data_IF_026594584596
#
_entry.id   IF_026594584596
#
_cell.length_a   1.000
_cell.length_b   1.000
_cell.length_c   1.000
_cell.angle_alpha   90.00
_cell.angle_beta   90.00
_cell.angle_gamma   90.00
#
_symmetry.space_group_name_H-M   'P 1'
#
loop_
_entity.id
_entity.type
_entity.pdbx_description
1 polymer ?
#
# COMPACT_ATOMS: atom_id res chain seq x y z
N UNK A 1 -25.83 8.89 -17.16
CA UNK A 1 -25.65 8.29 -15.90
C UNK A 1 -25.97 8.92 -14.55
N UNK A 2 -26.42 8.23 -13.45
CA UNK A 2 -26.35 8.89 -12.21
C UNK A 2 -24.72 8.84 -11.82
N UNK A 3 -25.02 9.88 -11.15
CA UNK A 3 -23.88 10.46 -10.50
C UNK A 3 -23.86 10.91 -8.97
N UNK A 4 -23.35 10.40 -7.90
CA UNK A 4 -23.12 10.27 -6.88
C UNK A 4 -22.01 11.48 -5.81
N UNK A 5 -23.03 12.19 -5.32
CA UNK A 5 -21.70 13.29 -4.47
C UNK A 5 -21.19 12.37 -2.99
N UNK A 6 -20.68 13.22 -2.28
CA UNK A 6 -19.74 12.63 -1.10
C UNK A 6 -20.95 12.39 -0.04
N UNK A 7 -21.68 13.21 0.35
CA UNK A 7 -22.86 13.21 0.93
C UNK A 7 -23.70 11.62 0.79
N UNK A 8 -23.83 11.40 0.02
CA UNK A 8 -24.50 10.21 -0.39
C UNK A 8 -23.72 8.87 -0.03
N UNK A 9 -22.67 8.93 0.40
CA UNK A 9 -21.18 7.60 0.34
C UNK A 9 -21.78 8.08 2.02
N UNK A 10 -22.51 8.86 3.00
CA UNK A 10 -22.27 8.51 4.17
C UNK A 10 -23.54 7.52 4.68
N UNK A 11 -23.86 7.40 4.38
CA UNK A 11 -25.23 6.50 4.50
C UNK A 11 -24.98 4.86 3.80
N UNK A 12 -23.81 4.74 2.92
CA UNK A 12 -23.78 3.24 2.41
C UNK A 12 -22.24 2.85 3.19
N UNK A 13 -21.77 3.65 3.51
CA UNK A 13 -20.30 2.90 4.65
C UNK A 13 -21.10 2.89 5.96
N UNK A 14 -20.66 1.21 6.28
CA UNK A 14 -21.60 0.81 7.51
C UNK A 14 -20.78 1.09 8.17
N UNK A 15 -19.27 0.67 8.46
CA UNK A 15 -18.01 0.69 9.57
C UNK A 15 -17.95 2.70 9.89
N UNK A 16 -18.39 3.64 9.39
CA UNK A 16 -18.68 5.09 9.24
C UNK A 16 -20.20 4.76 10.37
N UNK A 17 -21.43 4.28 9.92
CA UNK A 17 -22.17 4.49 10.81
C UNK A 17 -22.23 3.80 12.40
N UNK A 18 -20.92 2.50 12.54
CA UNK A 18 -20.90 1.99 13.49
C UNK A 18 -19.88 2.57 14.85
N UNK A 19 -18.97 3.31 14.14
CA UNK A 19 -18.07 3.86 14.47
C UNK A 19 -18.79 5.65 14.88
N UNK A 20 -19.88 5.61 14.44
CA UNK A 20 -20.64 7.14 14.69
C UNK A 20 -19.79 8.34 14.65
N UNK A 21 -18.57 8.45 13.24
CA UNK A 21 -18.42 9.73 12.65
C UNK A 21 -19.48 10.98 12.50
N UNK A 22 -18.55 11.40 13.09
CA UNK A 22 -19.88 13.05 12.36
C UNK A 22 -19.18 13.62 11.09
N UNK A 23 -20.05 13.94 10.67
CA UNK A 23 -20.10 14.36 8.86
C UNK A 23 -19.13 14.67 8.85
N UNK A 24 -17.91 16.20 9.42
CA UNK A 24 -16.95 16.75 9.31
C UNK A 24 -15.54 15.74 9.18
N UNK A 25 -15.72 14.94 10.50
CA UNK A 25 -15.08 13.44 10.52
C UNK A 25 -15.10 12.52 8.89
N UNK A 26 -16.34 12.24 8.56
CA UNK A 26 -16.24 11.54 6.91
C UNK A 26 -15.91 11.98 6.07
N UNK A 27 -16.43 13.40 5.73
CA UNK A 27 -15.45 14.28 4.61
C UNK A 27 -14.35 14.40 4.64
N UNK A 28 -13.54 14.48 5.68
CA UNK A 28 -11.93 14.53 5.76
C UNK A 28 -11.29 13.12 5.22
N UNK A 29 -11.99 12.15 5.84
CA UNK A 29 -11.63 10.58 5.43
C UNK A 29 -11.89 10.65 3.70
N UNK A 30 -12.96 10.84 3.41
CA UNK A 30 -13.01 10.30 1.75
C UNK A 30 -12.19 11.43 1.33
N UNK A 31 -12.25 12.43 1.53
CA UNK A 31 -11.09 13.56 1.13
C UNK A 31 -9.58 13.11 0.96
N UNK A 32 -9.53 12.55 1.89
CA UNK A 32 -7.53 11.92 1.83
C UNK A 32 -7.94 10.84 0.84
N UNK A 33 -8.58 9.95 1.13
CA UNK A 33 -8.94 8.49 0.54
C UNK A 33 -8.58 9.20 -1.32
N UNK A 34 -10.05 10.19 -1.64
CA UNK A 34 -9.70 10.64 -3.09
C UNK A 34 -8.52 11.50 -3.29
N UNK A 35 -7.84 12.16 -2.36
CA UNK A 35 -6.40 12.55 -2.70
C UNK A 35 -5.46 11.77 -2.86
N UNK A 36 -5.70 10.39 -2.05
CA UNK A 36 -4.29 9.50 -2.24
C UNK A 36 -4.70 9.10 -3.95
N UNK A 37 -6.12 8.55 -4.02
CA UNK A 37 -5.84 7.90 -5.30
C UNK A 37 -5.90 8.99 -6.56
N UNK A 38 -6.07 10.17 -6.43
CA UNK A 38 -5.35 11.23 -7.41
C UNK A 38 -3.94 11.02 -7.97
N UNK A 39 -3.22 11.06 -6.10
CA UNK A 39 -1.90 11.33 -6.96
C UNK A 39 -1.35 9.73 -6.92
N UNK A 40 -2.34 8.87 -6.49
CA UNK A 40 -1.51 7.26 -7.37
C UNK A 40 -1.43 6.91 -8.72
N UNK A 41 -2.73 7.58 -9.45
CA UNK A 41 -3.17 7.16 -10.76
C UNK A 41 -2.79 8.11 -11.54
N UNK A 42 -2.17 9.55 -10.74
CA UNK A 42 -1.22 10.80 -11.98
C UNK A 42 0.45 9.70 -11.89
N UNK A 43 0.83 9.30 -11.04
CA UNK A 43 2.38 9.20 -11.28
C UNK A 43 2.46 7.99 -12.08
N UNK A 44 1.26 6.98 -12.35
CA UNK A 44 2.08 5.33 -12.88
C UNK A 44 1.94 5.90 -14.88
N UNK A 45 3.06 5.73 -15.11
CA UNK A 45 2.95 5.45 -16.40
C UNK A 45 2.42 4.45 -17.30
N UNK A 46 2.01 3.65 -16.48
CA UNK A 46 1.53 2.18 -17.05
C UNK A 46 0.27 2.37 -17.40
N UNK A 47 -1.10 1.02 -18.11
CA UNK A 47 -1.99 0.67 -18.77
C UNK A 47 -3.12 1.50 -18.19
N UNK A 48 -3.31 1.96 -16.72
CA UNK A 48 -4.21 2.06 -15.69
C UNK A 48 -4.60 3.71 -15.80
N UNK A 49 -4.68 4.47 -16.42
CA UNK A 49 -5.44 5.71 -16.28
C UNK A 49 -6.70 5.81 -15.69
N UNK A 50 -7.42 6.54 -15.24
CA UNK A 50 -8.70 6.17 -14.66
C UNK A 50 -9.60 6.20 -15.76
N UNK A 51 -9.45 6.87 -16.68
CA UNK A 51 -10.17 6.51 -18.14
C UNK A 51 -10.40 5.40 -18.91
N UNK A 52 -9.60 4.70 -18.78
CA UNK A 52 -9.22 2.91 -18.78
C UNK A 52 -10.40 2.19 -17.78
N UNK A 53 -10.16 2.77 -16.51
CA UNK A 53 -11.18 1.73 -15.41
C UNK A 53 -12.51 2.57 -15.45
N UNK A 54 -12.75 3.16 -16.30
CA UNK A 54 -14.05 4.08 -15.99
C UNK A 54 -14.54 4.52 -14.27
N UNK A 55 -13.52 4.89 -14.04
CA UNK A 55 -13.37 5.92 -12.51
C UNK A 55 -13.43 7.20 -13.05
N UNK A 56 -14.85 7.92 -12.88
CA UNK A 56 -15.10 9.45 -12.60
C UNK A 56 -15.12 9.98 -11.41
N UNK A 57 -13.82 10.22 -11.18
CA UNK A 57 -14.03 11.46 -9.55
C UNK A 57 -13.86 12.82 -10.85
N UNK A 58 -15.00 13.99 -10.43
CA UNK A 58 -14.99 14.79 -11.09
C UNK A 58 -15.00 15.88 -10.03
N UNK A 59 -13.65 17.08 -9.69
CA UNK A 59 -14.32 18.23 -8.22
C UNK A 59 -14.79 19.53 -9.19
N UNK A 60 -16.04 19.29 -8.30
CA UNK A 60 -17.04 20.14 -8.94
C UNK A 60 -16.81 21.73 -7.77
N UNK A 61 -16.16 22.34 -8.87
CA UNK A 61 -15.63 23.71 -8.69
C UNK A 61 -16.49 24.85 -7.68
N UNK A 62 -17.85 24.84 -7.52
CA UNK A 62 -18.33 25.51 -7.34
C UNK A 62 -19.45 25.04 -5.55
N UNK A 63 -19.21 23.69 -5.16
CA UNK A 63 -20.07 23.12 -3.53
C UNK A 63 -18.83 23.06 -2.57
N UNK A 64 -19.40 23.45 -1.54
CA UNK A 64 -18.21 23.38 -0.71
C UNK A 64 -19.26 21.51 -0.32
N UNK A 65 -18.07 20.45 -0.66
CA UNK A 65 -18.27 19.02 -0.47
C UNK A 65 -18.11 18.69 -2.57
N UNK A 66 -16.87 19.53 -3.09
CA UNK A 66 -17.37 19.25 -4.08
C UNK A 66 -16.72 18.09 -4.98
N UNK A 67 -17.45 16.70 -4.87
CA UNK A 67 -16.63 15.35 -5.79
C UNK A 67 -17.97 15.04 -6.54
N UNK A 68 -18.00 14.63 -7.49
CA UNK A 68 -19.00 13.82 -8.37
C UNK A 68 -18.58 12.83 -8.65
N UNK A 69 -19.32 11.33 -8.69
CA UNK A 69 -18.60 9.84 -9.10
C UNK A 69 -19.80 9.07 -9.65
N UNK A 70 -19.51 8.19 -10.71
CA UNK A 70 -20.08 7.37 -11.53
C UNK A 70 -20.16 6.34 -10.09
N UNK A 71 -21.69 5.61 -11.21
CA UNK A 71 -22.12 4.41 -9.76
C UNK A 71 -20.16 3.31 -9.80
N UNK A 72 -19.44 3.19 -10.70
CA UNK A 72 -18.72 2.52 -10.64
C UNK A 72 -17.39 2.63 -9.38
N UNK A 73 -17.23 3.88 -9.48
CA UNK A 73 -16.31 5.10 -8.74
C UNK A 73 -17.02 5.14 -7.81
N UNK A 74 -18.36 5.01 -7.54
CA UNK A 74 -18.85 5.40 -5.86
C UNK A 74 -19.21 3.56 -4.87
N UNK A 75 -19.41 3.01 -6.00
CA UNK A 75 -18.57 1.17 -5.42
C UNK A 75 -17.31 1.19 -5.13
N UNK A 76 -16.20 1.47 -5.59
CA UNK A 76 -14.80 1.70 -5.32
C UNK A 76 -14.77 2.64 -4.35
N UNK A 77 -15.18 3.33 -3.90
CA UNK A 77 -14.37 4.20 -3.07
C UNK A 77 -15.53 3.54 -1.60
N UNK A 78 -16.73 3.61 -1.87
CA UNK A 78 -17.14 2.53 -0.57
C UNK A 78 -16.25 1.40 -0.06
N UNK A 79 -15.68 0.53 -0.69
CA UNK A 79 -15.01 -0.86 -0.43
C UNK A 79 -13.53 -0.20 0.17
N UNK A 80 -13.15 1.20 -0.28
CA UNK A 80 -12.01 1.74 0.09
C UNK A 80 -12.69 2.29 1.38
N UNK A 81 -13.36 2.68 1.70
CA UNK A 81 -13.85 3.50 3.23
C UNK A 81 -14.33 2.73 4.02
N UNK A 82 -14.78 1.60 3.87
CA UNK A 82 -15.12 -0.20 4.68
C UNK A 82 -14.04 -0.59 4.97
N UNK A 83 -12.77 -0.50 4.19
CA UNK A 83 -11.48 -0.90 4.48
C UNK A 83 -10.36 -0.17 5.13
N UNK A 84 -10.82 0.74 5.70
CA UNK A 84 -9.86 1.81 5.71
C UNK A 84 -9.28 2.05 7.08
N UNK A 85 -10.17 1.06 8.12
CA UNK A 85 -9.36 0.81 8.92
C UNK A 85 -8.03 -0.60 9.32
N UNK A 86 -8.35 -1.25 8.09
CA UNK A 86 -7.20 -2.26 7.96
C UNK A 86 -5.94 -1.90 8.15
N UNK A 87 -4.80 -2.77 8.70
CA UNK A 87 -3.55 -2.33 8.46
C UNK A 87 -3.21 -1.70 7.05
N UNK A 88 -3.29 -2.50 6.42
CA UNK A 88 -2.86 -2.68 4.88
C UNK A 88 -3.53 -0.94 4.69
N UNK A 89 -4.45 -0.75 4.55
CA UNK A 89 -4.75 0.37 3.98
C UNK A 89 -4.41 1.43 4.76
N UNK A 90 -3.88 1.57 6.09
CA UNK A 90 -3.26 2.46 7.34
C UNK A 90 -1.87 2.77 6.70
N UNK A 91 -1.08 1.58 6.27
CA UNK A 91 0.01 1.58 6.11
C UNK A 91 0.06 2.34 4.35
N UNK A 92 -0.45 1.84 3.73
CA UNK A 92 -0.71 2.38 2.37
C UNK A 92 -0.58 3.74 2.06
N UNK A 93 -1.70 4.64 2.43
CA UNK A 93 -1.94 6.25 2.75
C UNK A 93 -0.54 6.35 3.36
N UNK A 94 0.35 5.79 4.20
CA UNK A 94 1.83 6.39 4.96
C UNK A 94 2.57 6.10 3.91
N UNK A 95 2.43 5.47 3.05
CA UNK A 95 3.63 5.14 2.27
C UNK A 95 4.82 3.99 2.94
N UNK A 96 3.95 3.15 3.41
CA UNK A 96 4.75 2.15 4.86
C UNK A 96 4.85 0.27 3.97
N UNK A 97 5.58 0.47 4.78
CA UNK A 97 5.65 -1.46 4.07
C UNK A 97 4.40 -2.04 4.66
N UNK A 98 4.38 -3.01 4.32
CA UNK A 98 3.11 -4.02 4.10
C UNK A 98 3.48 -5.61 4.14
N UNK A 99 2.66 -6.17 4.85
CA UNK A 99 3.74 -7.73 4.19
C UNK A 99 2.19 -8.78 3.21
N UNK A 100 2.27 -9.28 2.57
CA UNK A 100 1.98 -10.32 2.00
C UNK A 100 0.61 -11.12 2.84
N UNK A 101 0.43 -11.08 3.90
CA UNK A 101 -0.83 -11.50 4.83
C UNK A 101 -1.69 -10.27 5.07
N UNK A 102 -1.10 -9.72 5.14
CA UNK A 102 -2.10 -7.92 5.53
C UNK A 102 -2.46 -7.80 4.04
N UNK A 103 -1.65 -7.95 3.03
CA UNK A 103 -2.58 -7.62 1.68
C UNK A 103 -3.18 -8.76 1.22
N UNK A 104 -3.31 -9.70 1.87
CA UNK A 104 -4.47 -10.80 1.13
C UNK A 104 -5.43 -10.00 2.07
N UNK A 105 -5.83 -10.15 3.49
CA UNK A 105 -6.34 -10.09 4.57
C UNK A 105 -7.11 -8.90 4.00
N UNK A 106 -6.38 -7.59 3.60
CA UNK A 106 -7.38 -6.88 2.98
C UNK A 106 -8.27 -6.69 1.55
N UNK A 107 -7.31 -7.94 0.65
CA UNK A 107 -8.08 -8.30 -0.28
C UNK A 107 -9.16 -8.99 -0.36
N UNK A 108 -8.78 -9.77 0.63
CA UNK A 108 -10.29 -10.44 0.75
C UNK A 108 -11.60 -9.96 1.27
N UNK A 109 -11.39 -8.89 2.05
CA UNK A 109 -12.52 -7.91 2.81
C UNK A 109 -12.77 -7.26 1.78
N UNK A 110 -12.02 -6.51 0.98
CA UNK A 110 -12.35 -5.88 -0.52
C UNK A 110 -13.31 -6.80 -0.93
N UNK A 111 -12.91 -7.73 -1.55
CA UNK A 111 -13.74 -9.26 -2.20
C UNK A 111 -15.35 -9.03 -2.00
N UNK A 112 -15.59 -8.98 -0.37
CA UNK A 112 -16.75 -9.58 0.27
C UNK A 112 -17.38 -8.48 0.32
N UNK A 113 -16.53 -7.26 0.40
CA UNK A 113 -17.87 -6.28 0.63
C UNK A 113 -18.26 -5.43 -1.20
N UNK A 114 -17.37 -5.76 -2.17
CA UNK A 114 -17.78 -5.39 -3.85
C UNK A 114 -18.94 -6.52 -4.41
N UNK A 115 -18.77 -7.53 -3.47
CA UNK A 115 -20.00 -8.64 -3.69
C UNK A 115 -21.35 -8.78 -3.68
N UNK A 116 -21.47 -7.57 -2.76
CA UNK A 116 -22.53 -7.13 -2.14
C UNK A 116 -23.31 -6.25 -3.11
N UNK A 117 -22.08 -5.29 -3.86
CA UNK A 117 -22.99 -4.32 -4.88
C UNK A 117 -23.59 -5.01 -5.95
N UNK A 118 -23.78 -6.21 -6.27
CA UNK A 118 -24.18 -6.48 -7.76
C UNK A 118 -25.54 -6.17 -7.86
N UNK A 119 -26.46 -6.15 -7.25
CA UNK A 119 -28.07 -5.92 -7.71
C UNK A 119 -27.96 -4.38 -7.68
N UNK A 120 -27.42 -3.92 -6.64
CA UNK A 120 -27.85 -2.16 -6.71
C UNK A 120 -26.98 -1.62 -8.06
N UNK A 121 -25.78 -2.44 -8.78
CA UNK A 121 -25.44 -1.45 -9.94
C UNK A 121 -26.08 -2.02 -10.96
N UNK A 122 -26.40 -3.13 -10.45
CA UNK A 122 -27.42 -3.61 -11.92
C UNK A 122 -28.70 -2.61 -12.05
N UNK A 123 -29.69 -2.33 -10.87
CA UNK A 123 -30.75 -1.84 -10.99
C UNK A 123 -30.14 -0.36 -11.18
N UNK A 124 -29.33 0.22 -11.14
CA UNK A 124 -28.83 1.96 -11.09
C UNK A 124 -28.51 1.92 -12.59
N UNK A 125 -27.58 1.09 -12.92
CA UNK A 125 -27.30 1.19 -14.29
C UNK A 125 -28.17 0.51 -15.99
N UNK A 126 -28.83 -0.39 -15.57
CA UNK A 126 -29.68 -1.61 -16.36
C UNK A 126 -29.43 -1.87 -17.33
N UNK A 127 -27.97 -2.19 -16.62
CA UNK A 127 -27.02 -3.32 -17.44
C UNK A 127 -26.65 -4.70 -16.60
N UNK A 128 -27.05 -5.57 -17.16
CA UNK A 128 -26.15 -6.81 -16.80
C UNK A 128 -24.83 -7.06 -17.51
N UNK A 129 -23.90 -6.49 -16.43
CA UNK A 129 -22.35 -6.22 -16.96
C UNK A 129 -21.74 -6.58 -15.55
N UNK A 130 -22.20 -6.57 -14.56
CA UNK A 130 -21.20 -6.88 -13.22
C UNK A 130 -20.45 -7.72 -12.79
N UNK A 131 -19.97 -8.85 -13.64
CA UNK A 131 -19.08 -9.47 -13.68
C UNK A 131 -17.54 -8.81 -14.31
N UNK A 132 -18.11 -8.40 -15.50
CA UNK A 132 -16.67 -6.58 -15.99
C UNK A 132 -16.86 -6.34 -14.92
N UNK A 133 -17.60 -5.37 -14.45
CA UNK A 133 -17.40 -4.42 -13.58
C UNK A 133 -16.53 -4.79 -12.17
N UNK A 134 -16.97 -6.16 -11.76
CA UNK A 134 -16.48 -6.64 -10.28
C UNK A 134 -14.95 -7.10 -10.89
N UNK A 135 -14.65 -7.85 -12.32
CA UNK A 135 -13.18 -7.68 -12.62
C UNK A 135 -12.56 -6.25 -12.84
N UNK A 136 -13.18 -5.55 -12.93
CA UNK A 136 -12.42 -3.93 -13.22
C UNK A 136 -11.82 -3.56 -12.33
N UNK A 137 -12.92 -3.34 -11.03
CA UNK A 137 -12.73 -2.84 -9.96
C UNK A 137 -11.80 -4.13 -8.77
N UNK A 138 -11.82 -5.13 -8.86
CA UNK A 138 -10.92 -5.69 -8.06
C UNK A 138 -9.53 -6.09 -8.26
N UNK A 139 -9.36 -5.79 -9.79
CA UNK A 139 -8.15 -5.56 -10.59
C UNK A 139 -7.35 -4.42 -9.86
N UNK A 140 -8.12 -3.17 -9.80
CA UNK A 140 -7.13 -2.14 -9.09
C UNK A 140 -6.96 -2.19 -7.70
N UNK A 141 -7.69 -3.02 -7.20
CA UNK A 141 -7.70 -3.12 -5.82
C UNK A 141 -6.13 -4.14 -5.55
N UNK A 142 -5.99 -4.92 -6.88
CA UNK A 142 -4.98 -5.98 -6.26
C UNK A 142 -3.21 -4.76 -6.93
N UNK A 143 -3.69 -3.97 -7.92
CA UNK A 143 -2.41 -2.92 -8.09
C UNK A 143 -1.99 -2.42 -6.88
N UNK A 144 -2.96 -1.75 -6.73
CA UNK A 144 -2.55 -1.20 -5.33
C UNK A 144 -2.01 -2.16 -4.09
N UNK A 145 -2.22 -3.05 -3.67
CA UNK A 145 -1.76 -4.03 -3.49
C UNK A 145 -0.45 -4.30 -3.67
N UNK A 146 0.28 -4.66 -4.74
CA UNK A 146 1.20 -4.85 -5.51
C UNK A 146 2.64 -3.83 -5.48
N UNK A 147 1.90 -2.29 -6.26
CA UNK A 147 2.65 -1.15 -5.71
C UNK A 147 3.39 -1.10 -4.32
N UNK A 148 2.32 -1.64 -3.00
CA UNK A 148 3.44 -2.15 -1.90
C UNK A 148 4.13 -2.82 -1.55
N UNK A 149 3.94 -4.04 -2.00
CA UNK A 149 4.87 -5.30 -1.78
C UNK A 149 6.45 -5.05 -2.78
N UNK A 150 6.05 -3.86 -4.46
CA UNK A 150 7.11 -3.51 -4.71
C UNK A 150 8.71 -2.61 -3.86
N UNK A 151 7.54 -1.83 -2.60
CA UNK A 151 7.89 -0.22 -2.97
C UNK A 151 9.47 -0.58 -1.46
N UNK A 152 9.70 -1.78 -1.60
CA UNK A 152 10.92 -1.55 -1.20
C UNK A 152 12.02 -2.75 -2.63
N UNK A 153 12.02 -1.96 -3.09
CA UNK A 153 12.79 -2.30 -4.50
C UNK A 153 14.40 -2.47 -3.24
N UNK A 154 14.63 -4.15 -3.50
CA UNK A 154 15.97 -4.42 -2.55
C UNK A 154 16.98 -3.44 -3.53
N UNK A 155 16.75 -3.27 -5.15
CA UNK A 155 17.97 -2.42 -5.03
C UNK A 155 17.91 -1.23 -4.81
N UNK A 156 16.99 -0.54 -3.77
CA UNK A 156 17.00 0.48 -2.90
C UNK A 156 17.61 0.56 -2.16
N UNK A 157 17.42 -0.62 -1.57
CA UNK A 157 18.19 -1.25 0.32
C UNK A 157 19.65 -1.00 -0.01
N UNK A 158 19.95 -1.87 -1.16
CA UNK A 158 21.30 -2.12 -1.51
C UNK A 158 22.05 -0.57 -2.03
N UNK A 159 21.35 -0.36 -2.44
CA UNK A 159 21.93 1.13 -2.55
C UNK A 159 22.23 1.93 -1.41
N UNK A 160 21.32 2.09 -0.34
CA UNK A 160 21.31 2.90 0.67
C UNK A 160 22.78 2.14 1.77
N UNK A 161 22.45 0.46 1.42
CA UNK A 161 23.67 0.07 2.14
C UNK A 161 24.93 0.44 1.48
N UNK A 162 24.94 0.71 0.68
CA UNK A 162 26.22 0.56 -0.89
C UNK A 162 26.83 2.37 -0.70
N UNK A 163 25.77 3.31 -0.15
CA UNK A 163 26.33 4.69 0.37
C UNK A 163 26.65 4.67 1.86
N UNK A 164 26.54 3.95 2.53
CA UNK A 164 26.87 4.14 4.10
C UNK A 164 28.24 3.54 4.32
N UNK A 165 28.38 2.77 3.53
CA UNK A 165 29.45 1.22 3.51
C UNK A 165 30.54 2.42 2.93
N UNK A 166 30.02 2.84 1.67
CA UNK A 166 31.24 3.83 0.78
C UNK A 166 31.43 4.99 1.78
N UNK A 167 30.48 5.80 2.03
CA UNK A 167 31.03 6.78 3.15
C UNK A 167 31.75 6.74 4.44
N UNK A 168 31.78 5.33 4.87
CA UNK A 168 32.21 4.87 6.31
C UNK A 168 33.68 4.82 5.52
N UNK A 169 33.96 3.96 4.72
CA UNK A 169 35.38 3.46 3.83
C UNK A 169 36.23 4.75 3.31
N UNK A 170 35.58 5.88 2.64
CA UNK A 170 36.39 7.78 2.83
C UNK A 170 36.79 7.75 4.54
N UNK A 171 36.35 7.42 5.45
CA UNK A 171 36.93 7.89 6.84
C UNK A 171 38.24 7.85 6.85
N UNK A 172 39.22 8.68 7.78
CA UNK A 172 40.33 8.31 8.09
C UNK A 172 40.27 7.65 8.98
N UNK A 173 41.36 6.55 9.41
CA UNK A 173 41.04 5.34 10.47
C UNK A 173 40.67 5.49 11.78
N UNK A 174 41.27 6.71 12.20
CA UNK A 174 41.18 7.26 13.75
C UNK A 174 39.55 7.63 13.53
N UNK A 175 38.58 8.10 12.49
CA UNK A 175 37.84 8.57 12.62
C UNK A 175 36.61 7.49 12.58
N UNK A 176 37.16 6.18 11.78
CA UNK A 176 36.67 5.05 12.00
C UNK A 176 36.07 3.96 12.82
N UNK A 177 37.60 4.56 13.49
CA UNK A 177 37.21 3.91 15.26
C UNK A 177 36.51 4.83 15.78
N UNK A 178 36.90 6.27 16.12
CA UNK A 178 35.81 6.88 16.78
C UNK A 178 34.01 6.82 16.41
N UNK A 179 33.79 6.25 15.28
CA UNK A 179 32.58 6.01 15.05
C UNK A 179 31.60 4.96 15.71
N UNK A 180 33.02 4.21 14.85
CA UNK A 180 32.24 2.13 15.48
C UNK A 180 32.48 2.07 17.03
N UNK A 181 33.30 2.80 18.16
CA UNK A 181 33.21 2.80 19.36
C UNK A 181 31.58 3.88 19.96
N UNK A 182 31.51 5.30 19.26
CA UNK A 182 30.19 6.17 19.28
C UNK A 182 29.22 4.59 19.26
N UNK A 183 28.59 3.66 19.39
CA UNK A 183 27.69 3.35 19.55
C UNK A 183 26.75 2.64 18.22
N UNK A 184 27.90 2.55 17.53
CA UNK A 184 27.52 2.00 15.73
C UNK A 184 27.89 0.28 16.06
N UNK A 185 28.74 -0.03 16.95
CA UNK A 185 28.99 -1.18 17.67
C UNK A 185 27.99 -1.88 18.15
N UNK A 186 27.05 -1.39 18.79
CA UNK A 186 25.93 -2.13 19.39
C UNK A 186 24.98 -2.13 18.37
N UNK A 187 25.09 -1.33 17.47
CA UNK A 187 23.44 -1.00 16.38
C UNK A 187 24.23 -2.16 15.37
N UNK A 188 25.88 -2.93 14.95
CA UNK A 188 25.87 -3.64 14.43
C UNK A 188 25.46 -4.97 15.07
N UNK A 189 25.87 -5.13 16.43
CA UNK A 189 25.75 -6.57 17.12
C UNK A 189 23.79 -6.70 17.02
N UNK A 190 23.20 -5.79 17.25
CA UNK A 190 21.92 -5.91 17.08
C UNK A 190 21.44 -6.38 15.42
N UNK A 191 21.97 -5.60 14.94
CA UNK A 191 21.62 -6.02 13.26
C UNK A 191 22.07 -7.38 13.04
N UNK A 192 23.03 -7.92 13.44
CA UNK A 192 23.84 -9.64 13.41
C UNK A 192 23.24 -10.12 13.97
N UNK A 193 22.84 -10.25 15.22
CA UNK A 193 22.08 -11.29 15.75
C UNK A 193 20.15 -11.30 15.42
N UNK A 194 19.96 -10.08 15.00
CA UNK A 194 18.34 -10.24 13.96
C UNK A 194 18.53 -10.90 12.96
N UNK A 195 20.08 -10.99 11.79
CA UNK A 195 20.50 -11.35 11.08
C UNK A 195 20.26 -12.91 11.13
N UNK A 196 21.43 -13.47 11.97
CA UNK A 196 21.11 -15.28 12.27
C UNK A 196 19.80 -15.50 13.50
N UNK A 197 18.52 -14.86 13.78
CA UNK A 197 17.53 -14.98 13.82
C UNK A 197 16.44 -15.26 12.48
N UNK A 198 16.91 -14.63 11.48
CA UNK A 198 16.36 -14.85 10.67
C UNK A 198 16.98 -15.91 9.74
N UNK A 199 18.03 -16.49 9.62
CA UNK A 199 18.89 -17.60 9.37
C UNK A 199 18.15 -18.98 9.97
N UNK A 200 18.18 -18.71 11.04
CA UNK A 200 17.85 -19.99 11.93
C UNK A 200 16.36 -20.68 11.34
N UNK A 201 15.33 -19.04 10.93
CA UNK A 201 14.30 -19.55 10.94
C UNK A 201 14.46 -20.17 9.14
N UNK A 202 14.93 -19.65 8.13
CA UNK A 202 15.04 -20.24 7.38
C UNK A 202 14.59 -21.76 6.61
N UNK A 203 14.03 -22.38 6.17
CA UNK A 203 13.99 -23.55 5.28
C UNK A 203 15.25 -24.41 4.61
N UNK A 204 15.66 -25.66 4.90
CA UNK A 204 16.55 -26.28 4.24
C UNK A 204 15.78 -26.12 2.68
N UNK A 205 16.56 -26.18 1.95
CA UNK A 205 18.36 -25.80 1.52
C UNK A 205 19.20 -24.17 1.49
N UNK A 206 18.02 -23.47 1.94
CA UNK A 206 18.19 -21.88 1.86
C UNK A 206 19.32 -21.50 2.83
N UNK A 207 18.95 -22.13 3.80
CA UNK A 207 19.96 -22.28 5.28
C UNK A 207 21.55 -22.69 5.05
N UNK A 208 21.69 -23.66 4.19
CA UNK A 208 23.09 -24.25 3.84
C UNK A 208 23.67 -23.23 2.72
N UNK A 209 22.99 -22.70 1.83
CA UNK A 209 23.42 -21.11 0.78
C UNK A 209 24.52 -20.78 1.23
N UNK A 210 23.47 -19.96 2.35
CA UNK A 210 23.76 -18.73 3.72
C UNK A 210 24.96 -18.83 4.45
N UNK A 211 25.45 -20.25 4.78
CA UNK A 211 26.68 -20.43 5.68
C UNK A 211 27.59 -20.90 5.08
N UNK A 212 27.64 -21.36 3.76
CA UNK A 212 28.54 -21.71 2.65
C UNK A 212 28.90 -20.41 2.12
N UNK A 213 28.55 -19.17 1.69
CA UNK A 213 29.40 -18.01 1.05
C UNK A 213 29.44 -16.90 2.02
N UNK A 214 29.24 -17.11 3.42
CA UNK A 214 30.03 -16.31 4.38
C UNK A 214 31.66 -16.93 4.19
N UNK A 215 31.83 -17.84 4.58
CA UNK A 215 33.00 -18.38 4.98
C UNK A 215 33.63 -18.27 4.13
N UNK A 216 33.76 -18.37 2.45
CA UNK A 216 34.36 -18.08 1.33
C UNK A 216 34.58 -17.09 1.25
N UNK A 217 33.61 -15.75 1.49
CA UNK A 217 34.03 -14.34 1.93
C UNK A 217 34.82 -13.55 3.11
N UNK A 218 34.77 -14.45 4.58
CA UNK A 218 35.88 -14.17 5.57
C UNK A 218 37.06 -14.79 4.74
N UNK A 219 37.43 -15.99 4.17
CA UNK A 219 38.67 -15.98 3.74
C UNK A 219 39.31 -15.56 2.71
N UNK A 220 38.48 -14.66 2.02
CA UNK A 220 39.10 -13.63 0.52
C UNK A 220 39.47 -12.24 1.29
N UNK A 221 39.37 -12.14 2.71
CA UNK A 221 39.70 -10.92 3.55
C UNK A 221 40.52 -11.09 4.92
N UNK A 222 41.42 -12.27 4.45
CA UNK A 222 42.89 -12.74 5.47
C UNK A 222 43.97 -12.55 4.23
#
# INVERSE_FOLDING_TARGET
MKTYDMKSMFDKVDSWKEFQYDEKTKYNKLKKIIEFINEKFENEKDHFKKEKMNLGIEELKNKFNGYEFNTVTYIFLICLCETENLNFFKKLTKGKYTNEKESEEWLSAVDLILSKYKSFYEEETGKDNWDVIYINIISIYHELAKIQRNSIEIDDINEEITDIYTRIMLLPNDRKKELYENGAKTRFNYIEKQLQEIVENMEYPEKDMYEVDLDLYKDSLK
#
